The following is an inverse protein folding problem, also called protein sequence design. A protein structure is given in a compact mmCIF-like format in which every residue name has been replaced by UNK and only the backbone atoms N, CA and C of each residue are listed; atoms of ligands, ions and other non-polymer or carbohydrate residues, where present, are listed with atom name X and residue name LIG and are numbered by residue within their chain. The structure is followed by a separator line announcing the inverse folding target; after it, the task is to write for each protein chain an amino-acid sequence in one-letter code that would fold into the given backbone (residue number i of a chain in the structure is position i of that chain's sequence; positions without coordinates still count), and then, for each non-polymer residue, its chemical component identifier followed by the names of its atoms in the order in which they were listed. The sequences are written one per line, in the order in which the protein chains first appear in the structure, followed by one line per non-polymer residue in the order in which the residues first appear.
data_IF_899266191515
#
_entry.id   IF_899266191515
#
_cell.length_a   1.000
_cell.length_b   1.000
_cell.length_c   1.000
_cell.angle_alpha   90.00
_cell.angle_beta   90.00
_cell.angle_gamma   90.00
#
_symmetry.space_group_name_H-M   'P 1'
#
loop_
_entity.id
_entity.type
_entity.pdbx_description
1 polymer ?
#
# COMPACT_ATOMS: atom_id res chain seq x y z
N UNK A 1 7.81 -6.06 9.81
CA UNK A 1 6.43 -5.20 8.98
C UNK A 1 7.49 -4.67 7.59
N UNK A 2 6.15 -4.84 6.55
CA UNK A 2 6.23 -4.81 5.19
C UNK A 2 5.71 -3.83 4.61
N UNK A 3 6.72 -2.29 4.23
CA UNK A 3 5.62 -1.56 3.74
C UNK A 3 5.88 -1.85 1.80
N UNK A 4 4.56 -1.97 1.57
CA UNK A 4 4.22 -1.66 0.10
C UNK A 4 3.69 -0.72 -0.77
N UNK A 5 4.80 0.05 -1.68
CA UNK A 5 4.18 1.60 -1.87
C UNK A 5 4.36 1.33 -3.53
N UNK A 6 4.15 2.65 -4.30
CA UNK A 6 4.21 3.05 -5.82
C UNK A 6 3.38 3.19 -6.37
N UNK A 7 2.96 3.70 -7.79
CA UNK A 7 1.77 4.72 -8.05
C UNK A 7 0.75 3.89 -8.32
N UNK A 8 -0.39 4.77 -8.42
CA UNK A 8 -1.96 4.24 -8.67
C UNK A 8 -1.34 2.95 -9.71
N UNK A 9 -2.25 2.16 -10.01
CA UNK A 9 -2.22 1.13 -11.03
C UNK A 9 -0.88 0.29 -11.07
N UNK A 10 -0.54 0.51 -10.51
CA UNK A 10 0.87 -0.45 -10.78
C UNK A 10 1.04 -2.19 -10.05
N UNK A 11 -0.49 -2.73 -9.85
CA UNK A 11 -0.85 -3.58 -9.47
C UNK A 11 -0.50 -4.12 -8.22
N UNK A 12 -0.46 -3.08 -7.06
CA UNK A 12 -0.28 -3.77 -5.89
C UNK A 12 -1.19 -5.23 -4.95
N UNK A 13 -2.29 -4.70 -5.34
CA UNK A 13 -3.41 -5.17 -4.55
C UNK A 13 -3.45 -6.81 -5.15
N UNK A 14 -2.59 -6.72 -6.88
CA UNK A 14 -2.49 -8.34 -7.50
C UNK A 14 -1.49 -9.26 -6.00
N UNK A 15 -0.38 -8.18 -6.28
CA UNK A 15 0.52 -8.55 -5.93
C UNK A 15 0.42 -9.02 -4.68
N UNK A 16 -0.04 -8.38 -3.46
CA UNK A 16 0.03 -8.55 -2.13
C UNK A 16 -1.27 -9.93 -1.77
N UNK A 17 -2.28 -10.07 -2.87
CA UNK A 17 -2.78 -11.22 -2.63
C UNK A 17 -2.23 -12.81 -2.80
N UNK A 18 -1.45 -12.07 -4.09
CA UNK A 18 -0.58 -13.28 -4.24
C UNK A 18 0.92 -13.51 -3.30
N UNK A 19 0.75 -12.98 -2.83
CA UNK A 19 2.22 -12.85 -1.23
C UNK A 19 1.36 -13.76 -0.45
N UNK A 20 0.04 -13.55 0.18
CA UNK A 20 -0.81 -13.59 1.51
C UNK A 20 -1.19 -15.09 0.47
N UNK A 21 -1.29 -15.64 -0.18
CA UNK A 21 -1.56 -16.67 -1.01
C UNK A 21 -0.51 -17.97 -0.45
N UNK A 22 0.49 -17.32 -1.03
CA UNK A 22 1.82 -18.03 -1.10
C UNK A 22 2.91 -18.28 0.48
N UNK A 23 2.56 -17.14 1.55
CA UNK A 23 3.19 -17.61 2.71
C UNK A 23 2.13 -16.51 3.73
N UNK A 24 1.39 -17.80 4.41
CA UNK A 24 0.76 -17.78 5.78
C UNK A 24 1.04 -16.83 6.89
N UNK A 25 2.42 -16.48 7.30
CA UNK A 25 2.78 -15.95 8.13
C UNK A 25 2.60 -14.24 7.90
N UNK A 26 2.31 -13.90 6.51
CA UNK A 26 1.87 -12.65 6.38
C UNK A 26 0.66 -12.48 6.67
N UNK A 27 0.18 -10.99 6.90
CA UNK A 27 -1.11 -10.74 7.16
C UNK A 27 -1.49 -8.73 6.28
N UNK A 28 -2.21 -9.05 5.90
CA UNK A 28 -2.52 -7.82 5.40
C UNK A 28 -3.48 -6.64 6.39
N UNK A 29 -2.74 -5.64 6.38
CA UNK A 29 -3.56 -4.53 7.63
C UNK A 29 -4.65 -3.88 6.48
N UNK A 30 -5.81 -4.28 6.67
CA UNK A 30 -7.09 -3.57 6.42
C UNK A 30 -6.83 -2.05 6.36
N UNK A 31 -6.65 -1.13 5.96
CA UNK A 31 -6.47 0.80 5.88
C UNK A 31 -8.28 0.97 5.88
N UNK A 32 -8.18 2.06 6.84
CA UNK A 32 -9.38 3.22 6.80
C UNK A 32 -9.38 3.97 5.68
N UNK A 33 -10.59 3.85 4.74
CA UNK A 33 -10.61 5.50 3.54
C UNK A 33 -12.05 5.78 3.64
N UNK A 34 -12.03 7.63 3.15
CA UNK A 34 -13.42 8.16 3.16
C UNK A 34 -14.00 8.13 2.42
N UNK A 35 -13.36 7.31 0.88
CA UNK A 35 -13.53 7.09 -0.30
C UNK A 35 -14.97 6.36 -0.64
N UNK A 36 -15.80 6.41 -1.28
CA UNK A 36 -16.73 5.66 -1.64
C UNK A 36 -16.29 4.09 -2.07
N UNK A 37 -16.71 3.08 -1.48
CA UNK A 37 -16.44 1.99 -2.41
C UNK A 37 -16.77 1.90 -3.58
N UNK A 38 -16.13 1.22 -4.48
CA UNK A 38 -15.63 0.76 -5.90
C UNK A 38 -16.74 -0.27 -6.03
N UNK A 39 -16.90 -0.63 -7.18
CA UNK A 39 -18.16 -1.92 -7.54
C UNK A 39 -17.42 -3.01 -7.31
N UNK A 40 -17.44 -3.80 -6.78
CA UNK A 40 -16.68 -5.08 -6.12
C UNK A 40 -15.88 -5.05 -4.69
N UNK A 41 -15.76 -3.77 -4.58
CA UNK A 41 -14.75 -3.35 -2.78
C UNK A 41 -15.73 -4.14 -1.56
N UNK A 42 -15.43 -4.90 -1.11
CA UNK A 42 -15.96 -5.47 0.45
C UNK A 42 -15.89 -4.33 1.32
N UNK A 43 -16.03 -4.02 2.44
CA UNK A 43 -15.77 -3.63 3.69
C UNK A 43 -15.27 -4.55 4.52
N UNK A 44 -14.09 -4.04 5.12
CA UNK A 44 -13.39 -4.85 5.80
C UNK A 44 -12.50 -5.71 5.24
N UNK A 45 -12.93 -6.39 4.07
CA UNK A 45 -11.56 -7.01 3.18
C UNK A 45 -10.82 -5.86 1.98
N UNK A 46 -10.98 -5.12 1.54
CA UNK A 46 -10.17 -3.92 0.89
C UNK A 46 -10.00 -2.74 1.11
N UNK A 47 -10.95 -2.65 2.24
CA UNK A 47 -10.74 -1.09 3.11
C UNK A 47 -12.00 -1.29 3.97
N UNK A 48 -11.78 -0.70 5.31
CA UNK A 48 -12.80 -0.17 6.33
C UNK A 48 -13.34 1.41 5.69
N UNK A 49 -14.62 1.47 4.88
CA UNK A 49 -15.30 2.59 4.52
C UNK A 49 -15.59 3.45 6.07
N UNK A 50 -15.47 4.63 5.95
CA UNK A 50 -15.74 5.57 6.95
C UNK A 50 -16.12 6.83 6.33
N UNK A 51 -17.07 7.59 7.13
CA UNK A 51 -17.27 9.00 7.00
C UNK A 51 -16.17 9.86 7.10
N UNK A 52 -16.16 11.02 6.69
CA UNK A 52 -15.17 12.32 6.91
C UNK A 52 -15.01 12.24 8.56
N UNK A 53 -16.28 12.80 9.18
CA UNK A 53 -16.05 12.87 10.62
C UNK A 53 -15.72 11.80 11.30
N UNK A 54 -15.75 10.47 11.24
CA UNK A 54 -15.64 9.69 11.67
C UNK A 54 -13.89 9.23 11.61
N UNK A 55 -13.67 9.48 10.59
CA UNK A 55 -11.74 9.38 10.01
C UNK A 55 -11.19 10.36 11.17
N UNK A 56 -11.48 11.92 10.73
CA UNK A 56 -10.91 12.88 11.62
C UNK A 56 -11.14 12.61 13.17
N UNK A 57 -12.31 12.14 13.67
CA UNK A 57 -12.10 11.63 15.17
C UNK A 57 -11.28 10.84 15.41
N UNK A 58 -11.15 9.45 14.64
CA UNK A 58 -10.31 8.42 14.93
C UNK A 58 -8.69 9.04 14.75
N UNK A 59 -8.72 10.30 14.24
CA UNK A 59 -7.51 10.86 13.43
C UNK A 59 -7.02 11.61 15.61
N UNK A 60 -7.89 12.36 15.86
CA UNK A 60 -7.56 12.60 17.08
C UNK A 60 -7.70 11.61 18.22
N UNK A 61 -7.92 10.51 17.83
CA UNK A 61 -7.97 9.42 18.96
C UNK A 61 -6.50 8.68 19.10
N UNK A 62 -5.89 9.18 18.23
CA UNK A 62 -4.55 8.89 18.07
C UNK A 62 -4.84 6.83 17.28
N UNK A 63 -5.86 6.78 16.57
CA UNK A 63 -6.17 5.24 16.42
C UNK A 63 -5.54 5.10 15.04
N UNK A 64 -4.69 6.08 14.21
CA UNK A 64 -4.23 5.41 13.12
C UNK A 64 -2.47 5.54 13.49
N UNK A 65 -1.65 3.97 13.08
CA UNK A 65 -0.41 4.10 12.60
C UNK A 65 -0.14 5.36 11.70
N UNK A 66 -0.43 5.55 10.55
CA UNK A 66 0.00 6.23 9.59
C UNK A 66 -1.07 6.99 9.10
N UNK A 67 -1.43 8.53 8.46
CA UNK A 67 -2.45 8.66 8.01
C UNK A 67 -2.07 9.58 6.45
N UNK A 68 -2.81 9.78 5.87
CA UNK A 68 -2.73 10.86 4.42
C UNK A 68 -3.90 11.06 3.71
N UNK A 69 -3.84 12.17 2.91
CA UNK A 69 -4.56 12.59 1.99
C UNK A 69 -4.40 11.97 0.48
N UNK A 70 -4.84 11.32 -0.38
CA UNK A 70 -4.61 11.04 -1.45
C UNK A 70 -5.89 11.40 -2.36
N UNK A 71 -5.64 11.84 -3.75
CA UNK A 71 -6.99 12.11 -4.16
C UNK A 71 -8.37 12.66 -3.58
N UNK A 72 -8.02 13.35 -2.58
CA UNK A 72 -9.23 14.23 -2.03
C UNK A 72 -9.76 13.04 -0.60
N UNK A 73 -9.24 12.22 -0.46
CA UNK A 73 -9.84 10.54 0.19
C UNK A 73 -8.79 11.03 1.34
N UNK A 74 -8.90 10.60 2.82
CA UNK A 74 -8.23 10.37 3.65
C UNK A 74 -8.23 8.67 3.58
N UNK A 75 -6.90 7.93 3.57
CA UNK A 75 -6.65 6.84 4.15
C UNK A 75 -5.65 6.76 5.84
N UNK A 76 -5.77 5.60 5.83
CA UNK A 76 -4.93 5.11 7.15
C UNK A 76 -4.97 3.94 7.69
N UNK A 77 -3.80 3.62 8.25
CA UNK A 77 -3.74 2.08 9.03
C UNK A 77 -3.92 1.98 10.50
N UNK A 78 -4.53 1.27 10.22
CA UNK A 78 -5.23 0.93 11.81
C UNK A 78 -3.76 0.83 12.76
N UNK A 79 -3.86 1.32 13.65
CA UNK A 79 -2.69 0.92 14.89
C UNK A 79 -2.86 -0.16 15.28
N UNK A 80 -4.22 -0.75 16.06
CA UNK A 80 -4.47 -1.56 16.92
C UNK A 80 -4.32 -3.23 16.00
N UNK A 81 -4.70 -2.76 14.84
CA UNK A 81 -4.56 -3.61 13.43
C UNK A 81 -3.39 -4.20 13.66
N UNK A 82 -2.12 -3.17 13.40
CA UNK A 82 -0.58 -3.85 13.00
C UNK A 82 -0.14 -4.31 14.29
N UNK A 83 -0.42 -3.85 15.64
CA UNK A 83 0.06 -4.13 17.11
C UNK A 83 -0.78 -5.58 17.41
N UNK A 84 -1.72 -5.90 17.61
CA UNK A 84 -2.20 -7.40 16.96
C UNK A 84 -1.54 -8.47 16.20
N UNK A 85 -1.34 -8.05 15.15
CA UNK A 85 -0.91 -9.13 14.29
C UNK A 85 1.09 -9.46 14.43
N UNK A 86 1.17 -7.95 14.79
CA UNK A 86 2.49 -8.30 15.32
C UNK A 86 2.66 -9.06 16.85
N UNK A 87 2.21 -9.08 17.66
CA UNK A 87 1.75 -9.84 18.93
C UNK A 87 1.99 -10.53 18.94
N UNK A 88 0.90 -11.55 17.40
CA UNK A 88 0.72 -12.61 17.53
C UNK A 88 1.88 -13.20 15.90
N UNK A 89 3.06 -12.31 16.34
CA UNK A 89 4.47 -12.81 15.57
C UNK A 89 4.14 -12.95 14.01
N UNK A 90 2.91 -12.55 13.49
CA UNK A 90 2.77 -12.08 12.10
C UNK A 90 3.43 -11.19 11.44
N UNK A 91 4.10 -11.25 10.37
CA UNK A 91 4.60 -9.89 9.34
C UNK A 91 3.62 -9.37 8.65
N UNK A 92 3.47 -8.09 8.75
CA UNK A 92 2.51 -7.38 8.61
C UNK A 92 2.34 -6.58 7.27
N UNK A 93 1.58 -6.84 6.38
CA UNK A 93 1.85 -5.73 5.04
C UNK A 93 1.04 -4.48 4.96
N UNK A 94 1.63 -3.57 4.78
CA UNK A 94 0.82 -2.36 4.63
C UNK A 94 1.17 -1.95 3.04
N UNK A 95 -0.28 -1.60 2.46
CA UNK A 95 0.01 -1.01 1.45
C UNK A 95 -0.95 0.52 1.32
N UNK A 96 0.37 1.59 1.37
CA UNK A 96 0.72 2.98 1.88
C UNK A 96 0.72 3.63 0.83
N UNK A 97 0.55 5.15 0.86
CA UNK A 97 1.28 5.90 -0.58
C UNK A 97 2.57 6.58 -0.04
N UNK A 98 2.97 7.13 -0.54
CA UNK A 98 4.68 8.00 0.09
C UNK A 98 4.61 8.55 1.08
N UNK A 99 3.72 9.58 1.29
CA UNK A 99 3.27 10.33 2.69
C UNK A 99 3.24 9.39 4.00
N UNK A 100 2.58 7.96 3.59
CA UNK A 100 2.26 7.31 4.81
C UNK A 100 3.27 6.64 4.73
N UNK A 101 4.02 5.88 3.78
CA UNK A 101 5.17 5.17 3.63
C UNK A 101 6.16 5.96 4.77
N UNK A 102 6.55 6.98 4.44
CA UNK A 102 7.24 8.25 5.63
C UNK A 102 7.08 8.59 6.23
N UNK A 103 5.77 8.59 7.43
CA UNK A 103 5.35 8.00 8.36
C UNK A 103 5.86 7.22 9.12
N UNK A 104 5.18 5.74 8.40
CA UNK A 104 5.68 4.27 8.82
C UNK A 104 7.77 4.39 9.21
N UNK A 105 8.32 5.03 7.85
CA UNK A 105 9.63 4.70 8.25
C UNK A 105 10.06 5.82 9.71
N UNK A 106 9.72 7.06 9.76
CA UNK A 106 10.07 7.52 10.84
C UNK A 106 9.38 6.64 12.19
N UNK A 107 8.57 5.90 12.59
CA UNK A 107 8.16 5.53 13.37
C UNK A 107 8.41 3.99 13.83
N UNK A 108 8.49 3.21 12.63
CA UNK A 108 9.60 1.90 12.36
C UNK A 108 10.50 1.55 11.24
N UNK A 109 12.08 2.44 12.29
CA UNK A 109 12.84 2.02 10.89
C UNK A 109 13.40 0.96 10.33
N UNK A 110 13.28 -0.29 10.91
CA UNK A 110 13.46 -1.39 10.82
C UNK A 110 12.44 -2.42 9.78
N UNK A 111 11.24 -1.13 9.28
CA UNK A 111 10.59 -1.82 8.28
C UNK A 111 10.93 -2.11 7.22
N UNK A 112 10.84 -2.89 6.28
CA UNK A 112 11.14 -3.58 4.90
C UNK A 112 10.28 -2.55 4.20
N UNK A 113 10.64 -1.33 3.43
CA UNK A 113 10.45 -0.44 2.67
C UNK A 113 10.14 -1.12 1.05
N UNK A 114 9.35 -1.53 0.35
CA UNK A 114 9.38 -2.01 -1.12
C UNK A 114 8.38 -0.66 -1.82
N UNK A 115 9.31 -0.19 -2.70
CA UNK A 115 8.47 0.31 -4.18
C UNK A 115 8.10 -0.41 -5.19
N UNK A 116 7.04 -0.67 -5.54
CA UNK A 116 6.75 -1.06 -7.16
C UNK A 116 6.11 0.04 -8.83
N UNK A 117 6.93 -0.34 -9.14
CA UNK A 117 6.92 0.59 -10.33
C UNK A 117 6.55 -0.52 -11.66
N UNK A 118 5.92 0.52 -12.39
CA UNK A 118 5.50 -0.40 -13.87
C UNK A 118 6.67 -1.26 -15.02
N UNK A 119 6.79 -1.28 -15.57
CA UNK A 119 7.85 -1.82 -16.07
C UNK A 119 8.24 -0.19 -17.51
N UNK A 120 7.36 0.51 -17.64
CA UNK A 120 7.32 1.81 -18.61
C UNK A 120 5.95 2.83 -17.89
N UNK A 121 6.35 4.25 -18.21
CA UNK A 121 5.14 5.20 -18.05
C UNK A 121 4.15 4.15 -18.43
N UNK A 122 4.22 4.24 -20.15
CA UNK A 122 2.98 3.65 -20.70
C UNK A 122 2.05 2.64 -20.37
N UNK A 123 2.91 1.71 -19.67
CA UNK A 123 2.29 0.33 -19.38
C UNK A 123 1.60 1.06 -18.19
N UNK A 124 2.03 1.61 -17.16
CA UNK A 124 1.33 2.42 -16.08
C UNK A 124 0.36 3.09 -16.57
N UNK A 125 0.19 4.08 -17.37
CA UNK A 125 -1.14 4.89 -18.07
C UNK A 125 -1.99 4.00 -18.97
N UNK A 126 -1.59 2.84 -19.38
CA UNK A 126 -2.85 1.79 -19.75
C UNK A 126 -3.43 1.19 -18.85
N UNK A 127 -2.58 0.65 -17.70
CA UNK A 127 -3.43 -0.25 -16.65
C UNK A 127 -3.90 1.07 -15.61
N UNK A 128 -3.88 2.35 -15.46
CA UNK A 128 -4.68 3.11 -14.99
C UNK A 128 -6.13 3.28 -15.86
N UNK A 129 -5.81 3.52 -17.35
CA UNK A 129 -7.13 3.67 -18.31
C UNK A 129 -8.54 2.38 -18.37
N UNK A 130 -7.59 1.13 -18.08
CA UNK A 130 -8.05 -0.19 -18.08
C UNK A 130 -9.10 -0.37 -17.06
N UNK A 131 -8.67 0.70 -16.35
CA UNK A 131 -10.07 0.05 -14.47
C UNK A 131 -11.11 1.46 -14.89
N UNK A 132 -11.53 2.20 -16.05
CA UNK A 132 -12.92 2.01 -16.49
C UNK A 132 -13.66 2.59 -15.71
N UNK A 133 -13.23 3.36 -14.59
CA UNK A 133 -14.58 3.91 -13.42
C UNK A 133 -13.99 5.43 -13.18
N UNK A 134 -13.54 6.01 -14.14
CA UNK A 134 -12.82 7.05 -13.74
C UNK A 134 -13.19 8.18 -14.76
N UNK A 135 -13.18 9.77 -14.60
CA UNK A 135 -13.77 10.70 -15.56
C UNK A 135 -12.29 10.97 -15.99
N UNK A 136 -11.78 11.76 -17.48
CA UNK A 136 -10.63 12.16 -17.80
C UNK A 136 -9.95 13.05 -16.73
N UNK A 137 -10.49 13.91 -15.65
CA UNK A 137 -9.87 14.79 -15.23
C UNK A 137 -9.18 13.95 -13.72
N UNK A 138 -9.67 12.74 -13.57
CA UNK A 138 -9.24 11.89 -12.28
C UNK A 138 -7.99 11.22 -12.84
N UNK A 139 -8.64 10.91 -13.96
CA UNK A 139 -6.94 10.35 -14.52
C UNK A 139 -5.80 11.45 -14.92
N UNK A 140 -6.12 12.42 -15.79
CA UNK A 140 -5.05 13.60 -15.57
C UNK A 140 -4.56 13.34 -14.23
N UNK A 141 -4.92 13.84 -12.87
CA UNK A 141 -5.02 14.13 -11.96
C UNK A 141 -4.08 12.97 -11.00
N UNK A 142 -4.63 11.64 -11.51
CA UNK A 142 -3.23 10.72 -10.92
C UNK A 142 -2.33 10.28 -11.52
N UNK A 143 -2.21 10.72 -12.99
CA UNK A 143 -0.86 10.72 -13.47
C UNK A 143 0.05 11.67 -12.97
N UNK A 144 -0.29 12.80 -12.93
CA UNK A 144 0.57 13.97 -12.48
C UNK A 144 0.68 13.63 -10.70
N UNK A 145 -0.20 12.67 -9.90
CA UNK A 145 0.32 12.42 -8.51
C UNK A 145 1.27 10.83 -8.99
N UNK A 146 1.03 9.87 -10.21
CA UNK A 146 1.75 9.09 -9.93
C UNK A 146 3.26 9.86 -10.23
N UNK A 147 3.12 10.33 -11.35
CA UNK A 147 4.74 11.29 -11.38
C UNK A 147 5.83 11.54 -9.99
N UNK A 148 4.94 12.25 -9.55
CA UNK A 148 5.35 12.65 -8.11
C UNK A 148 5.92 11.36 -6.79
N UNK A 149 4.71 9.90 -6.99
CA UNK A 149 5.36 8.83 -6.19
C UNK A 149 6.81 8.47 -6.84
N UNK A 150 6.88 8.63 -8.41
CA UNK A 150 7.85 7.41 -9.16
C UNK A 150 9.05 8.57 -8.23
N UNK A 151 9.25 9.75 -7.99
CA UNK A 151 9.93 10.58 -7.47
C UNK A 151 10.79 10.46 -6.28
N UNK A 152 9.61 9.80 -5.60
CA UNK A 152 10.06 9.59 -3.95
C UNK A 152 10.83 7.85 -4.19
N UNK A 153 11.11 7.26 -5.46
CA UNK A 153 11.24 5.22 -5.09
C UNK A 153 12.84 5.33 -4.65
N UNK A 154 13.77 6.34 -4.84
CA UNK A 154 14.91 6.13 -3.97
C UNK A 154 14.90 6.54 -2.78
N UNK A 155 14.15 6.42 -1.84
CA UNK A 155 13.72 6.45 -0.49
C UNK A 155 13.34 5.08 -0.07
N UNK A 156 13.01 4.23 -1.07
CA UNK A 156 12.56 3.12 -0.32
C UNK A 156 14.08 2.12 -0.60
N UNK A 157 13.99 1.15 0.17
CA UNK A 157 15.26 0.42 0.51
C UNK A 157 15.10 -0.97 -0.95
N UNK A 158 14.04 -1.25 -1.08
CA UNK A 158 14.14 -2.03 -2.37
C UNK A 158 13.19 -1.75 -3.47
N UNK A 159 13.53 -1.34 -4.74
CA UNK A 159 12.41 -1.20 -5.93
C UNK A 159 12.21 -2.51 -6.95
N UNK A 160 10.95 -2.75 -6.76
CA UNK A 160 10.02 -4.26 -7.89
C UNK A 160 9.62 -3.39 -8.59
N UNK A 161 10.11 -3.83 -9.85
CA UNK A 161 9.49 -4.10 -11.25
C UNK A 161 8.18 -4.88 -11.44
N UNK A 162 7.06 -4.54 -11.30
CA UNK A 162 5.72 -5.54 -11.72
C UNK A 162 5.67 -5.43 -12.91
N UNK A 163 6.50 -6.37 -13.78
CA UNK A 163 6.61 -6.58 -15.47
C UNK A 163 5.47 -7.94 -15.20
N UNK A 164 5.88 -9.09 -14.86
CA UNK A 164 5.35 -10.09 -14.60
C UNK A 164 4.88 -10.28 -12.56
N UNK A 165 3.62 -10.90 -12.74
CA UNK A 165 3.49 -11.06 -10.96
C UNK A 165 4.27 -11.69 -10.38
N UNK A 166 4.32 -13.37 -11.15
CA UNK A 166 4.82 -13.97 -10.76
C UNK A 166 6.23 -13.64 -10.23
N UNK A 167 7.03 -13.38 -11.28
CA UNK A 167 8.44 -12.99 -10.78
C UNK A 167 8.36 -11.77 -9.99
N UNK A 168 7.55 -10.69 -10.01
CA UNK A 168 7.67 -9.59 -8.65
C UNK A 168 7.43 -10.43 -7.35
N UNK A 169 6.35 -10.93 -7.41
CA UNK A 169 6.07 -11.78 -6.25
C UNK A 169 6.82 -12.79 -5.36
N UNK A 170 8.20 -12.87 -6.51
CA UNK A 170 8.90 -14.03 -6.31
C UNK A 170 10.06 -13.37 -5.67
N UNK A 171 10.35 -12.03 -6.41
CA UNK A 171 11.55 -10.79 -6.10
C UNK A 171 11.26 -10.55 -4.71
N UNK A 172 10.01 -9.75 -4.25
CA UNK A 172 9.31 -9.21 -2.75
C UNK A 172 9.54 -10.50 -1.92
N UNK A 173 9.57 -11.54 -2.03
CA UNK A 173 9.57 -12.77 -1.70
C UNK A 173 10.91 -13.09 -0.66
N UNK A 174 11.86 -13.00 -1.87
CA UNK A 174 13.19 -12.90 -1.44
C UNK A 174 14.02 -12.05 -0.65
N UNK A 175 13.43 -11.03 -0.70
CA UNK A 175 13.09 -9.57 0.41
C UNK A 175 12.84 -10.07 1.26
N UNK A 176 12.18 -10.24 1.76
CA UNK A 176 11.20 -10.40 3.06
C UNK A 176 12.12 -11.76 3.39
N UNK A 177 11.99 -12.97 3.07
CA UNK A 177 13.08 -14.07 3.84
C UNK A 177 14.64 -13.33 3.88
N UNK A 178 15.10 -12.94 2.97
CA UNK A 178 16.29 -12.06 3.36
C UNK A 178 16.23 -11.05 4.59
N UNK A 179 15.49 -10.45 5.47
CA UNK A 179 14.76 -9.72 6.64
C UNK A 179 14.84 -10.59 7.66
N UNK A 180 13.72 -11.71 7.28
CA UNK A 180 13.69 -12.66 8.66
C UNK A 180 15.23 -12.95 9.10
N UNK A 181 16.26 -13.25 8.02
CA UNK A 181 17.39 -13.90 8.27
C UNK A 181 18.44 -13.11 8.89
N UNK A 182 18.20 -11.95 9.38
CA UNK A 182 19.10 -10.81 9.76
C UNK A 182 18.44 -10.74 10.95
N UNK A 183 17.58 -10.73 11.65
CA UNK A 183 16.98 -11.11 12.96
C UNK A 183 16.49 -11.85 13.89
N UNK A 184 16.68 -13.06 13.35
CA UNK A 184 16.95 -14.79 13.82
C UNK A 184 18.14 -15.17 13.87
#
# INVERSE_FOLDING_TARGET
MIVISGPSGVGKDTLIKRLLDLDKRLVYSVSGTTRQPRPGEKPDENYTFLTRPKFEELVKAGAFLEHATYNGNLYGTFRERVERARSEGRDVVLKIDVQGAEQVRRLVPDAISIFVVAPSQTELEHRQERRGSETPQDLASRREIAKREMESSDEYEHVVTNDDVERAVGEIRRIIDGARRRVS
#
